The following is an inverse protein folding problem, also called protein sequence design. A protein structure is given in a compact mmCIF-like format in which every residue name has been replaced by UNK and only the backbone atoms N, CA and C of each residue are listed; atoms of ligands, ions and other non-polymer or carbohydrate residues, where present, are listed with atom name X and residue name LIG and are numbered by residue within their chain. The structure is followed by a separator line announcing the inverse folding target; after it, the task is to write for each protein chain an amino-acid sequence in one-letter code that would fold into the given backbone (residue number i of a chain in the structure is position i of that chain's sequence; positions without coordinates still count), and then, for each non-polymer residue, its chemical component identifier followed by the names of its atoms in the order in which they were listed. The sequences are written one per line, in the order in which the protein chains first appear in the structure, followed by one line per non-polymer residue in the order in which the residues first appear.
data_IF_408872862263
#
_entry.id   IF_408872862263
#
_cell.length_a   1.000
_cell.length_b   1.000
_cell.length_c   1.000
_cell.angle_alpha   90.00
_cell.angle_beta   90.00
_cell.angle_gamma   90.00
#
_symmetry.space_group_name_H-M   'P 1'
#
loop_
_entity.id
_entity.type
_entity.pdbx_description
1 polymer ?
#
# COMPACT_ATOMS: atom_id res chain seq x y z
N UNK A 1 1.82 -3.66 22.71
CA UNK A 1 2.17 -3.24 21.18
C UNK A 1 1.08 -2.26 20.49
N UNK A 2 -0.72 -2.67 20.48
CA UNK A 2 -0.99 -2.09 19.99
C UNK A 2 -1.71 -0.79 20.33
N UNK A 3 -1.59 -0.25 21.37
CA UNK A 3 -1.27 1.33 21.48
C UNK A 3 -0.43 1.97 20.89
N UNK A 4 0.99 1.42 21.06
CA UNK A 4 2.28 2.32 20.28
C UNK A 4 1.43 2.76 18.80
N UNK A 5 1.02 1.56 17.84
CA UNK A 5 1.01 1.55 16.65
C UNK A 5 -0.38 2.73 16.42
N UNK A 6 -1.18 2.74 16.99
CA UNK A 6 -2.27 4.02 17.00
C UNK A 6 -1.72 5.66 17.45
N UNK A 7 -1.28 5.59 18.32
CA UNK A 7 -0.25 7.03 18.41
C UNK A 7 0.80 7.72 17.59
N UNK A 8 1.20 6.46 16.81
CA UNK A 8 2.14 6.75 15.83
C UNK A 8 1.29 6.46 14.37
N UNK A 9 0.18 5.64 14.00
CA UNK A 9 -0.03 6.05 12.90
C UNK A 9 -0.18 6.72 12.01
N UNK A 10 -1.10 8.23 12.83
CA UNK A 10 -1.34 9.52 11.67
C UNK A 10 0.09 9.97 11.14
N UNK A 11 1.48 9.80 12.13
CA UNK A 11 2.53 10.47 11.77
C UNK A 11 3.16 9.78 10.48
N UNK A 12 2.93 8.19 10.48
CA UNK A 12 3.65 6.83 9.81
C UNK A 12 2.69 7.21 8.19
N UNK A 13 1.50 7.78 8.52
CA UNK A 13 0.66 7.78 7.08
C UNK A 13 1.25 9.44 6.60
N UNK A 14 1.52 10.16 7.46
CA UNK A 14 1.78 11.29 6.60
C UNK A 14 3.03 11.16 5.67
N UNK A 15 4.07 10.78 6.74
CA UNK A 15 5.38 10.62 5.80
C UNK A 15 5.12 9.63 4.47
N UNK A 16 4.17 8.87 4.65
CA UNK A 16 3.59 7.53 3.00
C UNK A 16 3.22 8.55 2.35
N UNK A 17 2.63 9.71 2.44
CA UNK A 17 2.17 10.94 1.51
C UNK A 17 2.85 11.89 1.13
N UNK A 18 4.17 12.62 1.97
CA UNK A 18 4.85 13.86 2.02
C UNK A 18 6.15 13.69 2.43
N UNK A 19 6.62 12.40 2.82
CA UNK A 19 7.92 11.84 2.78
C UNK A 19 8.84 11.72 1.72
N UNK A 20 10.14 12.03 1.95
CA UNK A 20 11.53 11.40 1.00
C UNK A 20 11.01 10.07 0.63
N UNK A 21 11.75 9.50 -0.55
CA UNK A 21 11.95 8.25 -1.10
C UNK A 21 12.41 7.24 0.31
N UNK A 22 14.00 7.57 1.23
CA UNK A 22 13.76 7.29 1.48
C UNK A 22 13.13 6.67 3.65
N UNK A 23 12.21 7.97 3.43
CA UNK A 23 11.72 8.00 4.82
C UNK A 23 10.28 7.15 4.34
N UNK A 24 9.53 7.16 3.39
CA UNK A 24 9.08 6.10 2.70
C UNK A 24 9.03 4.37 2.57
N UNK A 25 10.28 4.43 2.10
CA UNK A 25 10.53 3.35 2.61
C UNK A 25 10.68 2.65 3.63
N UNK A 26 11.36 3.42 4.55
CA UNK A 26 11.35 3.00 6.07
C UNK A 26 9.91 2.70 6.60
N UNK A 27 9.37 3.53 6.67
CA UNK A 27 7.69 3.17 6.65
C UNK A 27 6.93 2.19 6.03
N UNK A 28 6.86 1.67 5.10
CA UNK A 28 6.50 0.72 3.92
C UNK A 28 6.69 -0.68 5.33
N UNK A 29 8.65 -0.58 5.34
CA UNK A 29 8.97 -1.84 6.45
C UNK A 29 8.50 -1.94 7.41
N UNK A 30 7.81 -1.06 8.34
CA UNK A 30 7.34 -1.26 9.12
C UNK A 30 5.66 -0.99 9.27
N UNK A 31 5.08 -0.98 8.36
CA UNK A 31 3.67 -1.40 7.67
C UNK A 31 3.74 -3.11 7.39
N UNK A 32 4.67 -3.62 6.65
CA UNK A 32 4.62 -4.99 6.14
C UNK A 32 5.34 -5.89 8.00
N UNK A 33 5.62 -5.02 8.74
CA UNK A 33 6.00 -5.54 10.24
C UNK A 33 5.24 -6.01 11.10
N UNK A 34 4.58 -4.60 11.45
CA UNK A 34 2.83 -4.88 12.22
C UNK A 34 2.04 -5.44 11.93
N UNK A 35 1.90 -5.44 10.37
CA UNK A 35 0.20 -5.78 10.14
C UNK A 35 0.24 -6.95 10.51
N UNK A 36 1.36 -8.34 10.41
CA UNK A 36 1.15 -9.37 10.66
C UNK A 36 1.46 -9.55 11.87
N UNK A 37 1.15 -8.75 13.17
CA UNK A 37 1.61 -8.40 14.44
C UNK A 37 0.02 -8.20 14.90
N UNK A 38 -1.49 -7.55 14.45
CA UNK A 38 -2.00 -7.05 14.80
C UNK A 38 -3.31 -8.32 14.46
N UNK A 39 -3.91 -8.31 15.55
CA UNK A 39 -5.40 -8.97 15.29
C UNK A 39 -6.08 -8.19 13.99
N UNK A 40 -6.75 -9.42 13.44
CA UNK A 40 -7.31 -9.50 12.50
C UNK A 40 -8.29 -7.89 12.18
N UNK A 41 -9.07 -7.78 13.00
CA UNK A 41 -9.94 -6.73 12.98
C UNK A 41 -8.98 -5.29 12.60
N UNK A 42 -8.21 -5.30 13.28
CA UNK A 42 -7.31 -3.91 13.29
C UNK A 42 -6.11 -4.02 12.35
N UNK A 43 -6.31 -5.10 12.04
CA UNK A 43 -5.13 -5.18 10.86
C UNK A 43 -6.37 -4.55 9.33
N UNK A 44 -7.11 -5.46 9.35
CA UNK A 44 -8.22 -4.59 8.32
C UNK A 44 -8.63 -3.34 8.30
N UNK A 45 -8.55 -2.80 9.62
CA UNK A 45 -8.81 -1.66 9.74
C UNK A 45 -7.64 -0.30 9.02
N UNK A 46 -6.60 -0.52 9.51
CA UNK A 46 -5.57 -0.23 8.93
C UNK A 46 -5.25 -0.51 7.71
N UNK A 47 -5.47 -1.75 7.20
CA UNK A 47 -5.32 -1.97 5.58
C UNK A 47 -6.13 -1.23 4.81
N UNK A 48 -7.27 -0.90 5.45
CA UNK A 48 -8.54 -0.12 4.52
C UNK A 48 -7.99 1.82 4.43
N UNK A 49 -6.89 2.14 5.63
CA UNK A 49 -6.49 3.32 5.21
C UNK A 49 -5.52 3.66 4.57
N UNK A 50 -5.05 2.15 4.39
CA UNK A 50 -3.53 2.49 3.69
C UNK A 50 -3.90 2.68 2.03
N UNK A 51 -4.48 1.60 2.08
CA UNK A 51 -4.40 0.91 0.30
C UNK A 51 -4.73 1.99 -0.79
N UNK A 52 -5.29 3.16 -0.56
CA UNK A 52 -5.00 4.24 -1.30
C UNK A 52 -4.10 5.15 -1.41
N UNK A 53 -3.30 5.38 0.01
CA UNK A 53 -2.04 5.87 0.22
C UNK A 53 -0.44 5.52 -0.56
N UNK A 54 -0.68 4.20 -0.51
CA UNK A 54 0.33 3.14 -1.24
C UNK A 54 0.37 3.37 -2.46
N UNK A 55 -0.73 3.75 -3.39
CA UNK A 55 -1.09 3.70 -4.71
C UNK A 55 -0.46 4.57 -5.70
N UNK A 56 -0.06 5.97 -5.45
CA UNK A 56 0.83 6.97 -5.56
C UNK A 56 2.16 6.52 -5.40
N UNK A 57 2.78 5.36 -4.73
CA UNK A 57 4.49 4.96 -4.63
C UNK A 57 4.51 4.08 -5.65
N UNK A 58 3.70 3.25 -6.31
CA UNK A 58 3.67 2.85 -8.04
C UNK A 58 4.39 3.33 -8.74
N UNK A 59 4.32 4.73 -8.83
CA UNK A 59 4.75 5.50 -9.76
C UNK A 59 6.37 6.23 -9.77
N UNK A 60 6.59 5.67 -7.98
CA UNK A 60 8.00 6.58 -7.89
C UNK A 60 8.97 5.73 -8.54
N UNK A 61 10.09 6.57 -8.94
CA UNK A 61 10.93 6.17 -9.93
C UNK A 61 12.23 5.55 -9.13
N UNK A 62 12.14 5.63 -7.88
CA UNK A 62 13.04 4.56 -6.95
C UNK A 62 12.32 3.30 -7.24
N UNK A 63 13.17 1.98 -8.18
CA UNK A 63 12.51 0.88 -8.19
C UNK A 63 12.22 0.44 -6.64
N UNK A 64 13.21 0.07 -5.80
CA UNK A 64 12.71 -0.25 -4.37
C UNK A 64 11.45 0.08 -3.74
N UNK A 65 11.53 1.28 -3.57
CA UNK A 65 10.50 2.00 -3.15
C UNK A 65 8.92 1.30 -4.36
N UNK A 66 8.98 1.26 -5.16
CA UNK A 66 7.73 1.02 -6.56
C UNK A 66 7.52 -0.97 -5.80
N UNK A 67 8.97 -1.35 -5.54
CA UNK A 67 8.48 -2.70 -5.28
C UNK A 67 8.13 -3.05 -4.16
N UNK A 68 8.43 -2.97 -2.85
CA UNK A 68 7.95 -2.68 -1.97
C UNK A 68 6.58 -2.32 -1.42
N UNK A 69 5.91 -1.26 -2.07
CA UNK A 69 4.80 -0.25 -2.33
C UNK A 69 3.86 -1.70 -3.01
N UNK A 70 4.14 -2.29 -3.74
CA UNK A 70 3.81 -3.61 -4.32
C UNK A 70 3.59 -4.52 -3.28
N UNK A 71 4.96 -5.11 -2.75
CA UNK A 71 4.66 -6.31 -1.86
C UNK A 71 3.95 -5.65 -0.79
N UNK A 72 3.97 -4.29 0.12
CA UNK A 72 3.17 -3.92 0.99
C UNK A 72 1.30 -4.13 0.56
N UNK A 73 0.65 -3.79 -0.62
CA UNK A 73 -0.27 -3.66 -1.31
C UNK A 73 -0.76 -5.14 -1.14
N UNK A 74 -0.26 -5.90 -1.77
CA UNK A 74 -0.44 -7.25 -1.67
C UNK A 74 -0.71 -7.89 -0.19
N UNK A 75 0.12 -7.45 0.59
CA UNK A 75 -0.03 -7.80 2.35
C UNK A 75 -1.19 -7.04 3.08
N UNK A 76 -1.31 -6.00 2.41
CA UNK A 76 -3.17 -5.15 2.90
C UNK A 76 -4.25 -5.91 2.11
N UNK A 77 -4.33 -6.05 1.23
CA UNK A 77 -5.14 -7.35 0.28
C UNK A 77 -5.23 -8.65 0.93
N UNK A 78 -3.78 -9.33 1.98
CA UNK A 78 -4.56 -10.31 2.77
C UNK A 78 -5.20 -9.95 4.06
N UNK A 79 -4.79 -8.83 4.50
CA UNK A 79 -5.11 -8.70 5.74
C UNK A 79 -6.84 -7.98 6.51
N UNK A 80 -7.70 -7.79 4.95
CA UNK A 80 -8.53 -7.32 4.87
C UNK A 80 -9.74 -8.22 5.28
N UNK A 81 -10.79 -7.92 6.02
CA UNK A 81 -11.69 -8.88 6.66
C UNK A 81 -12.56 -9.36 5.46
N UNK A 82 -13.49 -10.48 4.80
CA UNK A 82 -14.43 -10.85 4.02
C UNK A 82 -15.27 -9.78 3.76
N UNK A 83 -16.13 -9.35 5.23
CA UNK A 83 -17.03 -8.07 5.18
C UNK A 83 -16.83 -6.47 4.33
N UNK A 84 -15.45 -6.44 4.57
CA UNK A 84 -14.77 -5.41 4.19
C UNK A 84 -14.09 -5.07 2.56
N UNK A 85 -14.45 -6.45 2.14
CA UNK A 85 -14.03 -7.13 0.85
C UNK A 85 -14.49 -5.83 -0.24
N UNK A 86 -15.90 -5.69 -0.40
CA UNK A 86 -16.45 -4.92 -0.91
C UNK A 86 -16.00 -3.66 -1.22
N UNK A 87 -15.67 -3.24 0.19
CA UNK A 87 -15.13 -1.76 0.20
C UNK A 87 -13.82 -1.42 -0.51
N UNK A 88 -13.04 -2.55 -0.14
CA UNK A 88 -11.60 -3.03 -0.89
C UNK A 88 -11.63 -2.58 -2.13
N UNK A 89 -12.77 -3.73 -3.21
CA UNK A 89 -12.75 -4.03 -4.61
C UNK A 89 -13.21 -2.42 -5.06
N UNK A 90 -13.30 -1.57 -4.76
CA UNK A 90 -13.62 -0.40 -4.84
C UNK A 90 -12.70 0.52 -4.89
N UNK A 91 -11.54 0.24 -3.80
CA UNK A 91 -10.38 1.21 -3.51
C UNK A 91 -9.19 0.64 -4.56
N UNK A 92 -9.26 -0.81 -4.63
CA UNK A 92 -9.04 -1.65 -5.46
C UNK A 92 -9.25 -0.99 -6.93
N UNK A 93 -9.83 -1.43 -7.62
CA UNK A 93 -10.35 -1.08 -8.92
C UNK A 93 -9.21 0.33 -9.54
N UNK A 94 -9.54 1.70 -8.35
CA UNK A 94 -8.71 2.65 -9.11
C UNK A 94 -7.19 2.89 -8.66
N UNK A 95 -7.01 1.65 -8.24
CA UNK A 95 -5.45 0.71 -8.06
C UNK A 95 -4.65 0.28 -9.07
N UNK A 96 -5.43 -0.82 -9.30
CA UNK A 96 -5.06 -1.67 -10.24
C UNK A 96 -5.23 -1.28 -12.09
N UNK A 97 -6.32 -0.08 -12.67
CA UNK A 97 -6.52 0.30 -13.85
C UNK A 97 -4.92 1.40 -13.90
N UNK A 98 -4.79 2.01 -13.50
CA UNK A 98 -2.88 2.74 -13.51
C UNK A 98 -2.41 1.58 -13.44
N UNK A 99 -2.04 0.79 -12.94
CA UNK A 99 -0.80 -0.67 -12.94
C UNK A 99 -0.63 -1.11 -14.14
N UNK A 100 -2.24 -1.33 -14.53
CA UNK A 100 -2.22 -2.17 -15.88
C UNK A 100 -1.84 -1.27 -17.10
N UNK A 101 -2.02 -0.19 -17.26
CA UNK A 101 -1.46 0.82 -18.14
C UNK A 101 -0.48 0.78 -18.47
N UNK A 102 0.73 0.88 -17.14
CA UNK A 102 1.94 1.00 -17.37
C UNK A 102 2.52 -0.29 -17.54
N UNK A 103 2.10 -1.34 -17.52
CA UNK A 103 2.71 -2.61 -17.79
C UNK A 103 2.39 -2.75 -19.47
N UNK A 104 1.49 -1.91 -19.55
CA UNK A 104 1.39 -2.32 -21.14
C UNK A 104 2.79 -1.21 -21.73
N UNK A 105 2.58 0.27 -21.30
CA UNK A 105 3.44 0.95 -21.65
C UNK A 105 5.44 0.42 -21.58
N UNK A 106 5.09 -0.23 -20.56
CA UNK A 106 6.57 -1.03 -20.64
C UNK A 106 7.28 -2.17 -21.06
N UNK A 107 5.77 -2.50 -22.40
CA UNK A 107 6.11 -3.71 -23.22
C UNK A 107 6.46 -3.26 -24.97
N UNK A 108 7.18 -3.49 -25.28
CA UNK A 108 7.95 -2.98 -26.60
C UNK A 108 7.15 -3.82 -27.77
N UNK A 109 6.38 -3.03 -28.78
CA UNK A 109 4.94 -3.73 -29.17
C UNK A 109 3.86 -4.12 -29.30
N UNK A 110 3.25 -3.04 -29.53
CA UNK A 110 1.98 -3.13 -30.19
C UNK A 110 2.06 -2.22 -31.59
N UNK A 111 2.61 -1.21 -31.49
CA UNK A 111 2.66 -0.08 -32.77
C UNK A 111 3.49 -0.53 -33.69
N UNK A 112 3.07 -1.88 -34.42
CA UNK A 112 3.78 -1.25 -36.13
C UNK A 112 2.29 -0.97 -36.77
#
# INVERSE_FOLDING_TARGET
KAKKVDAFLPSMMKILEAGSEDEKLKIIVVFRNILGQLKKAKASSIAMMLVGKVLPLFDSECSQLRELSLLLFRDLLKAVLSRDEKKMRRNIQSALVPLLFRLNDHLPSVAK
#
